data_IF_720658660656
#
_entry.id   IF_720658660656
#
_cell.length_a   1.000
_cell.length_b   1.000
_cell.length_c   1.000
_cell.angle_alpha   90.00
_cell.angle_beta   90.00
_cell.angle_gamma   90.00
#
_symmetry.space_group_name_H-M   'P 1'
#
loop_
_entity.id
_entity.type
_entity.pdbx_description
1 polymer ?
#
# COMPACT_ATOMS: atom_id res chain seq x y z
N UNK A 1 -20.90 -24.19 13.24
CA UNK A 1 -19.17 -25.02 13.11
C UNK A 1 -19.61 -25.21 11.07
N UNK A 2 -20.07 -24.24 10.28
CA UNK A 2 -20.31 -24.38 9.42
C UNK A 2 -18.76 -23.70 8.16
N UNK A 3 -18.44 -22.91 9.13
CA UNK A 3 -17.30 -22.41 7.94
C UNK A 3 -16.32 -23.54 7.33
N UNK A 4 -16.67 -24.50 8.72
CA UNK A 4 -15.06 -25.88 8.14
C UNK A 4 -15.74 -26.82 7.41
N UNK A 5 -16.92 -26.96 7.46
CA UNK A 5 -17.74 -27.99 6.62
C UNK A 5 -17.51 -27.79 5.03
N UNK A 6 -17.41 -26.14 4.66
CA UNK A 6 -17.35 -25.87 3.21
C UNK A 6 -15.54 -26.18 2.59
N UNK A 7 -14.90 -26.12 3.31
CA UNK A 7 -13.28 -26.25 3.35
C UNK A 7 -13.01 -27.94 2.45
N UNK A 8 -13.93 -29.14 2.64
CA UNK A 8 -13.81 -30.23 2.78
C UNK A 8 -14.49 -30.73 1.48
N UNK A 9 -14.91 -30.04 0.67
CA UNK A 9 -15.07 -30.26 -1.35
C UNK A 9 -14.12 -29.95 -1.66
N UNK A 10 -13.92 -30.88 -2.88
CA UNK A 10 -12.45 -30.72 -3.88
C UNK A 10 -12.00 -29.93 -3.80
N UNK A 11 -11.68 -28.71 -2.71
CA UNK A 11 -11.21 -27.74 -3.17
C UNK A 11 -10.10 -27.34 -1.66
N UNK A 12 -10.14 -28.64 -1.59
CA UNK A 12 -9.70 -28.83 0.41
C UNK A 12 -7.96 -27.92 0.57
N UNK A 13 -7.39 -28.14 -0.65
CA UNK A 13 -5.73 -27.23 -0.66
C UNK A 13 -6.13 -26.62 -0.72
N UNK A 14 -6.99 -25.85 -1.88
CA UNK A 14 -7.13 -24.43 -2.10
C UNK A 14 -7.91 -23.81 -0.56
N UNK A 15 -9.11 -23.80 -0.15
CA UNK A 15 -9.32 -22.90 0.90
C UNK A 15 -8.55 -23.58 2.08
N UNK A 16 -7.48 -24.54 2.50
CA UNK A 16 -6.18 -24.17 3.62
C UNK A 16 -5.03 -23.59 3.15
N UNK A 17 -4.97 -23.25 2.29
CA UNK A 17 -4.01 -22.11 1.62
C UNK A 17 -4.78 -20.75 1.97
N UNK A 18 -6.06 -20.70 1.51
CA UNK A 18 -6.81 -19.53 1.94
C UNK A 18 -7.30 -19.03 3.21
N UNK A 19 -7.53 -20.08 3.94
CA UNK A 19 -7.85 -19.80 5.32
C UNK A 19 -6.95 -19.94 6.69
N UNK A 20 -5.61 -20.61 6.45
CA UNK A 20 -4.47 -20.78 7.15
C UNK A 20 -3.53 -19.36 7.74
N UNK A 21 -3.41 -18.93 6.82
CA UNK A 21 -2.72 -17.57 7.05
C UNK A 21 -3.40 -16.12 7.55
N UNK A 22 -4.88 -16.25 6.97
CA UNK A 22 -6.07 -15.59 8.05
C UNK A 22 -5.72 -16.44 9.73
N UNK A 23 -6.05 -17.71 10.05
CA UNK A 23 -5.71 -18.23 11.28
C UNK A 23 -4.44 -18.17 11.93
N UNK A 24 -3.04 -17.68 11.14
CA UNK A 24 -2.20 -17.55 11.71
C UNK A 24 -2.28 -16.46 12.25
N UNK A 25 -2.49 -15.34 11.51
CA UNK A 25 -2.74 -13.50 11.85
C UNK A 25 -3.64 -13.32 12.82
N UNK A 26 -4.88 -14.18 12.85
CA UNK A 26 -5.80 -14.20 14.45
C UNK A 26 -5.26 -14.65 15.24
N UNK A 27 -4.18 -15.46 15.70
CA UNK A 27 -3.51 -15.60 16.79
C UNK A 27 -2.96 -14.80 17.42
N UNK A 28 -1.93 -13.68 16.86
CA UNK A 28 -1.74 -12.66 16.99
C UNK A 28 -2.74 -11.20 17.95
N UNK A 29 -3.59 -11.75 17.52
CA UNK A 29 -4.65 -10.55 17.93
C UNK A 29 -5.11 -10.61 19.36
N UNK A 30 -5.95 -9.60 19.87
CA UNK A 30 -6.23 -9.60 21.37
C UNK A 30 -7.51 -9.55 21.57
N UNK A 31 -8.23 -8.59 20.69
CA UNK A 31 -9.44 -8.01 20.83
C UNK A 31 -10.31 -8.09 19.90
N UNK A 32 -11.81 -8.76 20.11
CA UNK A 32 -12.89 -8.77 19.13
C UNK A 32 -12.74 -8.27 17.77
N UNK A 33 -12.76 -6.60 17.82
CA UNK A 33 -12.26 -5.74 16.66
C UNK A 33 -11.82 -6.23 15.86
N UNK A 34 -9.79 -6.75 16.44
CA UNK A 34 -8.68 -6.75 15.23
C UNK A 34 -9.17 -8.43 14.59
N UNK A 35 -9.82 -9.21 15.49
CA UNK A 35 -10.28 -10.14 14.63
C UNK A 35 -11.40 -10.27 13.49
N UNK A 36 -12.45 -9.05 13.57
CA UNK A 36 -13.30 -8.74 13.00
C UNK A 36 -12.14 -8.32 11.38
N UNK A 37 -11.42 -7.29 11.55
CA UNK A 37 -10.62 -6.31 11.00
C UNK A 37 -9.82 -7.12 10.05
N UNK A 38 -8.82 -8.53 10.91
CA UNK A 38 -8.77 -8.89 9.87
C UNK A 38 -8.91 -9.62 9.40
N UNK A 39 -10.73 -10.41 9.49
CA UNK A 39 -11.24 -10.99 8.77
C UNK A 39 -12.11 -9.92 7.19
N UNK A 40 -12.21 -8.46 7.44
CA UNK A 40 -12.87 -7.69 6.92
C UNK A 40 -11.61 -7.19 5.80
N UNK A 41 -10.34 -7.37 5.83
CA UNK A 41 -9.52 -7.21 5.29
C UNK A 41 -9.21 -8.17 4.19
N UNK A 42 -9.76 -9.39 4.88
CA UNK A 42 -9.37 -10.62 3.72
C UNK A 42 -10.34 -10.56 3.01
N UNK A 43 -11.86 -10.17 3.15
CA UNK A 43 -12.71 -10.39 1.97
C UNK A 43 -12.84 -9.23 0.77
N UNK A 44 -12.20 -7.97 1.50
CA UNK A 44 -11.66 -6.90 0.61
C UNK A 44 -10.67 -7.46 -0.20
N UNK A 45 -10.38 -7.77 -0.12
CA UNK A 45 -8.67 -8.73 -0.79
C UNK A 45 -8.82 -9.78 -1.78
N UNK A 46 -9.89 -10.55 -1.40
CA UNK A 46 -10.04 -11.63 -2.38
C UNK A 46 -10.70 -11.02 -3.69
N UNK A 47 -10.19 -11.07 -4.34
CA UNK A 47 -9.91 -10.73 -6.00
C UNK A 47 -11.90 -11.11 -6.59
N UNK A 48 -12.50 -10.89 -6.40
CA UNK A 48 -13.75 -10.32 -6.71
C UNK A 48 -14.17 -8.84 -5.81
N UNK A 49 -14.09 -8.01 -6.53
CA UNK A 49 -14.42 -6.60 -6.69
C UNK A 49 -16.13 -5.95 -5.67
N UNK A 50 -16.10 -6.38 -4.45
CA UNK A 50 -16.81 -6.13 -3.62
C UNK A 50 -16.64 -4.26 -3.36
N UNK A 51 -18.06 -3.79 -3.80
CA UNK A 51 -18.11 -2.33 -3.27
C UNK A 51 -18.57 -2.09 -2.23
N UNK A 52 -18.24 -0.86 -1.39
CA UNK A 52 -18.61 -0.55 0.08
C UNK A 52 -19.63 -0.95 0.53
N UNK A 53 -21.06 -0.39 -0.36
CA UNK A 53 -22.85 -0.29 -0.62
C UNK A 53 -23.01 -1.69 -0.50
N UNK A 54 -22.45 -2.73 -1.47
CA UNK A 54 -22.57 -3.78 -1.12
C UNK A 54 -22.38 -4.86 0.52
N UNK A 55 -21.48 -4.42 0.31
CA UNK A 55 -20.41 -5.04 1.68
C UNK A 55 -21.49 -4.54 2.87
N UNK A 56 -22.17 -3.44 2.58
CA UNK A 56 -23.17 -3.08 4.07
C UNK A 56 -24.62 -3.54 4.42
N UNK A 57 -25.14 -3.60 2.81
CA UNK A 57 -25.97 -4.30 2.70
C UNK A 57 -25.92 -5.61 2.74
N UNK A 58 -25.48 -6.53 2.23
CA UNK A 58 -24.63 -8.06 2.74
C UNK A 58 -24.75 -8.31 4.56
N UNK A 59 -23.56 -7.04 4.92
CA UNK A 59 -23.63 -7.16 6.33
C UNK A 59 -25.00 -6.66 7.10
N UNK A 60 -25.75 -5.84 6.71
CA UNK A 60 -26.96 -5.12 7.44
C UNK A 60 -27.86 -6.55 7.71
N UNK A 61 -27.64 -7.40 6.19
CA UNK A 61 -28.72 -8.30 6.33
C UNK A 61 -28.55 -9.61 7.38
N UNK A 62 -26.98 -9.67 8.00
CA UNK A 62 -27.03 -10.51 9.08
C UNK A 62 -27.14 -9.93 10.41
N UNK A 63 -26.51 -8.66 10.61
CA UNK A 63 -26.85 -7.79 11.82
C UNK A 63 -25.92 -6.19 11.61
N UNK A 64 -27.81 -5.52 12.15
CA UNK A 64 -27.25 -3.92 12.30
C UNK A 64 -26.17 -3.68 12.60
N UNK A 65 -25.87 -3.92 13.76
CA UNK A 65 -24.51 -3.73 14.56
C UNK A 65 -23.09 -4.22 14.36
N UNK A 66 -23.44 -5.75 13.78
CA UNK A 66 -22.24 -6.17 12.75
C UNK A 66 -22.09 -5.39 11.68
N UNK A 67 -23.19 -4.64 11.08
CA UNK A 67 -22.45 -4.22 9.70
C UNK A 67 -22.12 -2.69 10.18
N UNK A 68 -22.29 -1.56 11.15
CA UNK A 68 -21.70 -0.69 11.46
C UNK A 68 -20.41 -0.99 11.99
N UNK A 69 -19.75 -1.88 12.61
CA UNK A 69 -18.59 -2.48 13.03
C UNK A 69 -17.72 -2.88 11.37
N UNK A 70 -18.49 -3.58 10.64
CA UNK A 70 -17.87 -3.35 9.41
C UNK A 70 -17.58 -2.43 8.67
N UNK A 71 -18.77 -1.63 8.25
CA UNK A 71 -18.22 -0.73 7.74
C UNK A 71 -17.13 0.76 8.40
N UNK A 72 -17.57 0.77 9.93
CA UNK A 72 -16.32 1.58 10.23
C UNK A 72 -15.03 1.11 9.52
N UNK A 73 -15.03 -0.27 9.75
CA UNK A 73 -13.22 -0.39 9.69
C UNK A 73 -13.14 -0.68 7.94
N UNK A 74 -14.24 -0.94 7.20
CA UNK A 74 -13.92 -1.00 5.48
C UNK A 74 -13.51 0.13 5.28
N UNK A 75 -14.49 1.56 5.99
CA UNK A 75 -13.83 3.10 5.79
C UNK A 75 -12.34 3.60 6.24
N UNK A 76 -12.34 2.76 7.36
CA UNK A 76 -10.65 3.10 7.77
C UNK A 76 -10.02 2.64 6.66
N UNK A 77 -10.19 0.94 6.56
CA UNK A 77 -9.36 0.68 5.40
C UNK A 77 -8.86 1.31 3.91
N UNK A 78 -10.15 1.84 3.68
CA UNK A 78 -10.01 2.57 2.44
C UNK A 78 -9.66 4.15 2.49
N UNK A 79 -9.74 4.64 3.73
CA UNK A 79 -9.06 5.81 3.81
C UNK A 79 -7.52 6.12 3.73
N UNK A 80 -7.12 4.59 4.90
CA UNK A 80 -5.50 4.49 4.77
C UNK A 80 -5.01 4.01 3.83
N UNK A 81 -5.57 3.38 2.66
CA UNK A 81 -5.03 2.75 1.48
C UNK A 81 -5.36 4.06 0.56
N UNK A 82 -5.60 5.28 1.00
CA UNK A 82 -6.13 6.70 -0.20
C UNK A 82 -4.99 7.31 0.18
N UNK A 83 -4.82 7.73 1.63
CA UNK A 83 -3.55 8.21 2.03
C UNK A 83 -2.24 7.74 1.97
N UNK A 84 -1.79 6.41 1.69
CA UNK A 84 -0.72 5.78 1.13
C UNK A 84 -0.44 5.74 -0.13
N UNK A 85 -1.49 6.10 -1.03
CA UNK A 85 -1.38 5.95 -2.67
C UNK A 85 -1.23 7.20 -2.71
N UNK A 86 -1.46 8.37 -2.06
CA UNK A 86 -1.61 10.21 -1.80
C UNK A 86 0.41 10.39 -1.73
N UNK A 87 0.81 9.64 -0.63
CA UNK A 87 2.32 9.41 -0.68
C UNK A 87 2.96 9.14 -1.13
N UNK A 88 2.79 7.61 -1.72
CA UNK A 88 3.83 7.25 -3.14
C UNK A 88 3.68 8.13 -3.95
N UNK A 89 2.35 8.52 -4.43
CA UNK A 89 2.37 9.35 -5.48
C UNK A 89 3.35 10.62 -5.90
N UNK A 90 3.03 10.97 -4.61
CA UNK A 90 3.80 12.61 -4.26
C UNK A 90 5.86 12.16 -4.72
N UNK A 91 5.83 11.14 -4.13
CA UNK A 91 6.85 10.43 -4.02
C UNK A 91 7.75 9.91 -5.83
N UNK A 92 6.93 9.32 -6.45
CA UNK A 92 6.55 9.30 -7.45
C UNK A 92 7.02 10.22 -8.62
N UNK A 93 5.61 11.60 -8.63
CA UNK A 93 6.51 12.71 -8.85
C UNK A 93 7.46 13.07 -9.05
N UNK A 94 7.92 13.36 -7.80
CA UNK A 94 9.05 13.78 -7.35
C UNK A 94 10.47 13.11 -7.44
N UNK A 95 10.13 11.64 -7.91
CA UNK A 95 11.28 10.99 -8.89
C UNK A 95 11.45 11.87 -10.86
N UNK A 96 10.25 11.92 -11.06
CA UNK A 96 10.06 12.20 -12.38
C UNK A 96 10.12 13.23 -12.77
N UNK A 97 10.20 14.50 -11.75
CA UNK A 97 10.53 15.69 -11.43
C UNK A 97 12.04 15.58 -11.72
N UNK A 98 12.94 15.36 -10.49
CA UNK A 98 14.50 14.86 -10.41
C UNK A 98 15.07 14.72 -11.67
N UNK A 99 14.61 13.24 -12.29
CA UNK A 99 14.84 12.83 -13.51
C UNK A 99 14.80 13.90 -14.74
N UNK A 100 13.53 14.30 -14.43
CA UNK A 100 13.42 15.44 -15.92
C UNK A 100 14.64 16.77 -15.99
N UNK A 101 14.79 17.23 -14.21
CA UNK A 101 15.32 18.26 -13.95
C UNK A 101 17.06 17.41 -14.34
N UNK A 102 17.72 16.83 -14.24
CA UNK A 102 18.89 16.08 -14.20
C UNK A 102 19.07 15.98 -15.86
N UNK A 103 18.23 15.18 -16.23
CA UNK A 103 18.20 15.19 -17.93
C UNK A 103 18.75 16.72 -18.71
N UNK A 104 17.43 17.60 -18.38
CA UNK A 104 17.82 18.63 -18.83
C UNK A 104 18.76 19.92 -18.68
N UNK A 105 19.67 19.39 -17.39
CA UNK A 105 20.75 20.52 -16.80
C UNK A 105 21.80 19.49 -17.30
N UNK A 106 22.18 18.07 -17.23
CA UNK A 106 23.42 17.32 -17.25
C UNK A 106 23.04 16.40 -18.75
N UNK A 107 22.22 16.48 -18.97
CA UNK A 107 21.91 15.68 -20.08
C UNK A 107 22.04 14.13 -19.84
N UNK A 108 22.67 13.36 -20.65
CA UNK A 108 22.16 11.72 -20.92
C UNK A 108 23.25 11.09 -19.55
N UNK A 109 24.47 11.91 -19.41
CA UNK A 109 24.94 11.91 -18.17
C UNK A 109 24.98 11.72 -16.92
N UNK A 110 23.52 11.81 -16.44
CA UNK A 110 22.78 11.94 -15.07
C UNK A 110 22.26 10.87 -15.34
N UNK A 111 22.19 9.44 -16.33
CA UNK A 111 21.35 8.55 -15.98
C UNK A 111 22.14 7.38 -15.10
N UNK A 112 22.98 7.61 -14.79
CA UNK A 112 23.22 6.76 -13.60
C UNK A 112 23.17 7.04 -12.38
N UNK A 113 23.54 8.36 -12.12
CA UNK A 113 22.56 9.15 -10.73
C UNK A 113 20.71 8.87 -10.77
N UNK A 114 20.27 8.89 -11.63
CA UNK A 114 18.71 8.64 -11.94
C UNK A 114 18.39 7.34 -11.00
N UNK A 115 19.08 6.35 -11.61
CA UNK A 115 18.91 5.13 -11.43
C UNK A 115 19.29 4.94 -9.48
N UNK A 116 20.31 5.88 -9.03
CA UNK A 116 20.47 5.35 -7.42
C UNK A 116 19.32 6.84 -6.70
N UNK A 117 18.75 7.60 -7.22
CA UNK A 117 17.70 7.99 -7.48
C UNK A 117 16.21 7.60 -6.92
N UNK A 118 16.31 6.52 -7.68
CA UNK A 118 15.05 5.70 -7.77
C UNK A 118 14.52 4.86 -7.14
N UNK A 119 15.79 4.40 -6.31
CA UNK A 119 15.69 3.45 -4.83
C UNK A 119 15.57 4.39 -3.38
N UNK A 120 15.58 5.83 -3.25
CA UNK A 120 15.21 6.78 -2.54
C UNK A 120 13.85 6.77 -2.20
N UNK A 121 12.91 6.71 -1.25
CA UNK A 121 11.70 6.42 -0.95
C UNK A 121 11.28 7.55 0.05
N UNK A 122 12.72 8.09 0.11
CA UNK A 122 12.25 9.45 1.81
C UNK A 122 12.19 10.57 1.20
N UNK A 123 10.89 11.38 1.06
CA UNK A 123 10.62 12.28 0.48
C UNK A 123 11.25 13.34 0.88
N UNK A 124 11.75 13.71 1.90
CA UNK A 124 12.61 14.57 2.46
C UNK A 124 14.04 14.79 1.46
N UNK A 125 14.39 13.89 1.50
CA UNK A 125 16.00 13.01 0.65
C UNK A 125 15.59 13.70 -0.66
N UNK A 126 14.88 13.24 -1.15
CA UNK A 126 14.34 14.03 -2.36
C UNK A 126 14.06 15.31 -2.87
N UNK A 127 13.60 15.70 -1.82
CA UNK A 127 13.55 17.60 -1.61
C UNK A 127 14.62 17.75 -1.56
N UNK A 128 15.64 17.20 -0.81
CA UNK A 128 16.82 18.08 -0.38
C UNK A 128 18.10 17.62 -1.97
N UNK A 129 17.83 16.57 -2.62
CA UNK A 129 18.21 16.18 -3.99
C UNK A 129 17.71 17.25 -5.35
N UNK A 130 16.34 17.71 -4.94
CA UNK A 130 15.83 18.43 -6.12
C UNK A 130 16.61 20.05 -6.10
N UNK A 131 16.44 20.41 -4.42
CA UNK A 131 17.11 21.75 -4.40
C UNK A 131 18.73 22.26 -4.87
N UNK A 132 19.21 20.79 -4.39
CA UNK A 132 20.84 20.67 -5.30
C UNK A 132 20.70 20.49 -6.57
N UNK A 133 20.13 20.17 -7.30
CA UNK A 133 20.29 19.95 -8.62
C UNK A 133 20.00 21.18 -9.31
N UNK A 134 19.54 22.70 -8.08
CA UNK A 134 19.45 23.59 -8.84
C UNK A 134 20.98 25.01 -8.55
N UNK A 135 21.71 23.84 -7.38
CA UNK A 135 22.85 24.78 -6.92
C UNK A 135 24.27 24.26 -7.26
N UNK A 136 24.42 23.18 -7.72
CA UNK A 136 25.47 22.58 -8.91
C UNK A 136 25.63 22.62 -10.14
N UNK A 137 26.40 23.55 -11.03
CA UNK A 137 26.68 23.51 -12.26
C UNK A 137 27.61 22.42 -12.94
N UNK A 138 28.10 21.82 -12.16
CA UNK A 138 28.32 20.29 -13.16
C UNK A 138 28.07 19.20 -12.61
N UNK A 139 27.76 17.82 -12.70
CA UNK A 139 27.46 16.55 -12.53
C UNK A 139 27.85 15.92 -11.43
N UNK A 140 29.19 16.29 -11.33
CA UNK A 140 30.14 15.56 -10.54
C UNK A 140 30.09 16.40 -9.06
N UNK A 141 30.10 17.52 -8.57
CA UNK A 141 29.73 18.37 -8.48
C UNK A 141 28.78 17.92 -7.33
N UNK A 142 27.48 18.13 -8.13
CA UNK A 142 26.10 17.60 -7.93
C UNK A 142 26.38 16.16 -7.01
N UNK A 143 26.87 15.17 -7.91
CA UNK A 143 27.45 14.01 -7.12
C UNK A 143 27.44 14.03 -5.88
N UNK A 144 28.93 14.76 -5.89
CA UNK A 144 29.57 14.59 -4.79
C UNK A 144 29.17 15.23 -3.60
N UNK A 145 28.11 16.10 -3.92
CA UNK A 145 27.58 16.52 -2.68
C UNK A 145 26.18 15.99 -2.35
N UNK A 146 25.95 14.60 -2.73
CA UNK A 146 25.13 13.85 -2.08
C UNK A 146 25.40 12.31 -1.52
N UNK A 147 25.29 12.27 -0.27
CA UNK A 147 25.14 11.42 0.56
C UNK A 147 24.70 10.16 0.05
N UNK A 148 24.82 9.16 -1.04
CA UNK A 148 23.77 8.40 -1.20
C UNK A 148 24.47 6.90 -1.49
#
# INVERSE_FOLDING_TARGET
>A
MKLISHIFDDNFDNGLREVLPLLIELREKTTGPEYIETVVKYILNIGEEISLNELEQKSKNISAEGSAVIMTIAEKIYHDGKEEGREEGKVEIMHEMIEFALELKFGLRSKDIIEDIKEINDYNKLEEIKQAIRNYDSLEEFTASLNL
#
